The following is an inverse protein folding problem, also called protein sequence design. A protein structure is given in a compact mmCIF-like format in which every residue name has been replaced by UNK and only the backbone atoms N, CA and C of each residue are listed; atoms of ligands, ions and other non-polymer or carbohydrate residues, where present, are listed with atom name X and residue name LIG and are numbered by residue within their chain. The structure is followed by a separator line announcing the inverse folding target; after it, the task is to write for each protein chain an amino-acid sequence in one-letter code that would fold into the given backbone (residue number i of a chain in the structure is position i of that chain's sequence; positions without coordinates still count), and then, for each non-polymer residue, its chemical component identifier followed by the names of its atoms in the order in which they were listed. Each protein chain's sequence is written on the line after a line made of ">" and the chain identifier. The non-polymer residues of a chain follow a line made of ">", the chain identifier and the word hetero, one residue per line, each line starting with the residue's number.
data_IF_377049212072
#
_entry.id   IF_377049212072
#
_cell.length_a   1.000
_cell.length_b   1.000
_cell.length_c   1.000
_cell.angle_alpha   90.00
_cell.angle_beta   90.00
_cell.angle_gamma   90.00
#
_symmetry.space_group_name_H-M   'P 1'
#
loop_
_entity.id
_entity.type
_entity.pdbx_description
1 polymer ?
#
# COMPACT_ATOMS: atom_id res chain seq x y z
N UNK A 1 10.53 9.30 9.45
CA UNK A 1 9.67 9.63 9.74
C UNK A 1 8.21 9.98 9.57
N UNK A 2 7.91 9.57 8.44
CA UNK A 2 7.00 9.23 7.42
C UNK A 2 6.95 7.43 7.16
N UNK A 3 7.61 7.24 6.64
CA UNK A 3 7.56 5.92 6.09
C UNK A 3 7.53 4.92 7.23
N UNK A 4 8.29 5.37 8.59
CA UNK A 4 7.92 4.24 9.91
C UNK A 4 6.91 4.45 10.20
N UNK A 5 6.05 5.46 9.85
CA UNK A 5 4.70 5.43 10.49
C UNK A 5 3.51 4.70 9.67
N UNK A 6 4.53 5.20 8.68
CA UNK A 6 3.26 3.96 7.56
C UNK A 6 3.60 2.67 7.64
N UNK A 7 5.01 2.29 8.29
CA UNK A 7 4.93 0.98 8.46
C UNK A 7 4.53 0.26 9.76
N UNK A 8 3.95 0.92 10.64
CA UNK A 8 3.58 0.60 11.92
C UNK A 8 2.26 0.73 11.56
N UNK A 9 1.30 1.45 10.77
CA UNK A 9 -0.25 1.80 10.34
C UNK A 9 -0.33 0.29 9.78
N UNK A 10 0.83 -0.92 8.68
CA UNK A 10 0.93 -1.56 8.01
C UNK A 10 0.80 -2.68 8.98
N UNK A 11 1.49 -2.61 9.68
CA UNK A 11 1.99 -3.85 10.85
C UNK A 11 0.81 -4.21 12.04
N UNK A 12 0.12 -2.78 11.95
CA UNK A 12 -0.89 -2.63 13.11
C UNK A 12 -1.96 -3.75 11.88
N UNK A 13 -2.53 -3.76 10.86
CA UNK A 13 -3.30 -3.88 10.14
C UNK A 13 -4.63 -2.85 10.02
N UNK A 14 -4.07 -1.81 10.25
CA UNK A 14 -5.04 -0.57 9.86
C UNK A 14 -5.04 -0.26 8.46
N UNK A 15 -4.38 -0.62 7.74
CA UNK A 15 -4.12 -0.13 6.25
C UNK A 15 -5.32 -1.58 5.63
N UNK A 16 -6.54 -1.40 5.72
CA UNK A 16 -7.98 -2.22 4.95
C UNK A 16 -7.79 -2.00 3.76
N UNK A 17 -7.09 -2.86 3.14
CA UNK A 17 -7.42 -3.00 1.20
C UNK A 17 -8.74 -3.44 0.87
N UNK A 18 -9.32 -2.47 1.08
CA UNK A 18 -10.75 -2.60 1.35
C UNK A 18 -11.47 -1.73 0.09
N UNK A 19 -10.77 -0.56 -0.13
CA UNK A 19 -11.25 -0.15 -1.72
C UNK A 19 -11.16 -0.03 -2.83
N UNK A 20 -10.54 -1.46 -3.29
CA UNK A 20 -10.35 -2.16 -4.64
C UNK A 20 -11.41 -3.16 -4.95
N UNK A 21 -12.59 -3.13 -5.00
CA UNK A 21 -13.06 -4.51 -5.09
C UNK A 21 -12.66 -4.89 -6.98
N UNK A 22 -11.52 -6.12 -6.91
CA UNK A 22 -11.50 -6.80 -7.61
C UNK A 22 -11.71 -8.24 -7.16
N UNK A 23 -11.69 -9.42 -8.55
CA UNK A 23 -12.78 -10.32 -8.36
C UNK A 23 -12.44 -11.74 -8.28
N UNK A 24 -13.45 -12.37 -7.72
CA UNK A 24 -13.24 -13.58 -7.53
C UNK A 24 -12.28 -14.53 -8.43
N UNK A 25 -11.12 -15.26 -8.18
CA UNK A 25 -10.33 -15.84 -8.67
C UNK A 25 -8.88 -15.89 -9.24
N UNK A 26 -8.34 -15.87 -8.36
CA UNK A 26 -6.56 -15.62 -9.32
C UNK A 26 -5.92 -16.80 -7.54
N UNK A 27 -5.10 -17.43 -8.35
CA UNK A 27 -4.58 -18.33 -7.60
C UNK A 27 -3.30 -17.70 -6.50
N UNK A 28 -2.95 -18.62 -5.55
CA UNK A 28 -2.19 -18.43 -4.41
C UNK A 28 -1.04 -17.07 -5.07
N UNK A 29 0.22 -17.30 -5.95
CA UNK A 29 0.50 -16.63 -6.24
C UNK A 29 0.56 -15.12 -7.41
N UNK A 30 -0.59 -14.66 -7.47
CA UNK A 30 -1.67 -13.28 -7.85
C UNK A 30 -2.14 -13.04 -6.78
N UNK A 31 -2.71 -14.07 -5.80
CA UNK A 31 -3.19 -13.25 -4.63
C UNK A 31 -2.02 -12.43 -3.73
N UNK A 32 -0.73 -13.05 -3.83
CA UNK A 32 0.60 -11.85 -2.96
C UNK A 32 0.87 -10.87 -4.23
N UNK A 33 1.04 -11.53 -5.33
CA UNK A 33 1.28 -9.67 -5.95
C UNK A 33 -0.34 -9.04 -6.02
N UNK A 34 -1.47 -9.03 -5.69
CA UNK A 34 -2.74 -8.65 -5.56
C UNK A 34 -2.39 -7.80 -4.25
N UNK A 35 -2.14 -8.58 -3.49
CA UNK A 35 -1.66 -8.12 -2.10
C UNK A 35 -0.63 -7.00 -2.09
N UNK A 36 0.42 -6.90 -2.50
CA UNK A 36 1.10 -6.31 -2.66
C UNK A 36 1.43 -5.22 -3.63
N UNK A 37 0.16 -5.07 -4.87
CA UNK A 37 -0.42 -4.03 -5.47
C UNK A 37 -1.30 -2.87 -4.41
N UNK A 38 -2.24 -4.07 -3.62
CA UNK A 38 -3.16 -3.31 -2.95
C UNK A 38 -2.63 -2.12 -2.11
N UNK A 39 -1.19 -2.91 -1.51
CA UNK A 39 -0.71 -2.12 -0.45
C UNK A 39 -0.22 -1.04 -0.82
N UNK A 40 0.54 -0.90 -2.31
CA UNK A 40 1.32 -0.14 -2.64
C UNK A 40 -0.01 1.38 -3.25
N UNK A 41 -1.01 0.51 -3.70
CA UNK A 41 -2.47 1.56 -3.74
C UNK A 41 -2.68 2.50 -2.68
N UNK A 42 -3.05 1.88 -1.23
CA UNK A 42 -3.74 2.24 -0.35
C UNK A 42 -2.29 2.99 0.23
N UNK A 43 -1.10 2.86 0.43
CA UNK A 43 -0.29 3.66 0.70
C UNK A 43 0.04 5.39 -0.25
N UNK A 44 0.18 5.01 -1.36
CA UNK A 44 -0.10 5.84 -2.36
C UNK A 44 -1.37 7.11 -2.54
N UNK A 45 -3.02 6.45 -2.02
CA UNK A 45 -4.10 7.02 -1.87
C UNK A 45 -3.88 7.93 -0.53
N UNK A 46 -3.38 6.98 1.13
CA UNK A 46 -2.90 7.90 2.09
C UNK A 46 -2.25 8.87 2.25
N UNK A 47 -1.29 8.85 1.14
CA UNK A 47 -0.39 9.81 0.96
C UNK A 47 -0.51 11.01 0.23
N UNK A 48 -1.35 10.44 -0.88
CA UNK A 48 -2.18 11.78 -1.48
C UNK A 48 -3.37 12.56 -0.97
N UNK A 49 -3.90 11.95 -0.17
CA UNK A 49 -4.45 12.37 1.14
C UNK A 49 -4.31 13.08 2.19
N UNK A 50 -2.90 13.09 2.26
CA UNK A 50 -2.05 14.29 3.34
C UNK A 50 -1.32 15.11 2.46
N UNK A 51 -1.50 15.65 1.38
CA UNK A 51 -1.16 16.44 0.67
C UNK A 51 -0.18 16.53 0.19
N UNK A 52 0.40 15.15 -0.13
CA UNK A 52 1.73 14.95 -1.13
C UNK A 52 1.20 14.64 -2.34
N UNK A 53 2.18 15.14 -3.52
CA UNK A 53 2.37 15.22 -5.03
C UNK A 53 1.74 13.52 -5.62
N UNK A 54 1.37 13.44 -6.70
CA UNK A 54 1.32 11.83 -6.81
C UNK A 54 2.76 11.42 -7.23
N UNK A 55 3.62 12.27 -7.56
CA UNK A 55 5.19 11.39 -7.74
C UNK A 55 6.06 10.99 -6.49
N UNK A 56 5.65 12.24 -5.28
CA UNK A 56 6.16 11.83 -4.37
C UNK A 56 5.48 10.39 -3.15
N UNK A 57 4.30 10.47 -3.47
CA UNK A 57 3.50 9.33 -3.13
C UNK A 57 3.88 8.27 -3.74
N UNK A 58 4.27 8.13 -5.02
CA UNK A 58 4.41 6.79 -5.35
C UNK A 58 6.46 6.64 -5.00
N UNK A 59 6.96 7.61 -4.52
CA UNK A 59 8.45 7.35 -3.57
C UNK A 59 8.20 6.75 -2.64
N UNK A 60 7.28 7.29 -1.77
CA UNK A 60 7.24 7.12 -0.78
C UNK A 60 6.33 5.52 -0.87
N UNK A 61 5.62 5.53 -1.44
CA UNK A 61 4.96 4.20 -2.04
C UNK A 61 5.68 2.70 -1.67
N UNK A 62 6.84 2.96 -3.01
CA UNK A 62 7.75 2.23 -2.94
C UNK A 62 9.13 2.05 -2.37
N UNK A 63 9.09 3.37 -1.66
CA UNK A 63 10.11 3.09 -0.13
C UNK A 63 9.49 1.94 0.56
N UNK A 64 7.99 2.31 0.83
CA UNK A 64 7.20 1.47 1.82
C UNK A 64 7.29 -0.31 1.45
N UNK A 65 6.87 0.02 -0.11
CA UNK A 65 7.08 -1.64 0.05
C UNK A 65 8.41 -2.33 -0.27
N UNK A 66 9.66 -1.74 -0.32
CA UNK A 66 10.90 -1.84 -0.48
C UNK A 66 11.02 -2.30 1.06
N UNK A 67 10.78 -1.97 1.94
CA UNK A 67 11.22 -2.00 3.27
C UNK A 67 10.63 -3.27 3.95
N UNK A 68 9.12 -3.19 3.16
CA UNK A 68 8.35 -4.81 3.82
C UNK A 68 8.67 -6.20 3.57
N UNK A 69 9.37 -5.85 1.80
CA UNK A 69 10.14 -7.27 1.72
C UNK A 69 10.71 -8.05 1.92
#
# INVERSE_FOLDING_TARGET
>A
MIIDDLLDLIRRGEVSGTDTALPSGVGDSALAHQQEFRMFAAVRALTIGSGYTEFESDEIASAVMTRLG
#
